data_IF_385982308851
#
_entry.id   IF_385982308851
#
_cell.length_a   1.000
_cell.length_b   1.000
_cell.length_c   1.000
_cell.angle_alpha   90.00
_cell.angle_beta   90.00
_cell.angle_gamma   90.00
#
_symmetry.space_group_name_H-M   'P 1'
#
loop_
_entity.id
_entity.type
_entity.pdbx_description
1 polymer ?
#
# COMPACT_ATOMS: atom_id res chain seq x y z
N UNK A 1 46.43 40.16 11.31
CA UNK A 1 46.43 39.33 9.82
C UNK A 1 45.00 39.11 9.55
N UNK A 2 44.10 40.14 10.03
CA UNK A 2 43.06 39.43 9.86
C UNK A 2 41.75 40.66 9.21
N UNK A 3 42.09 41.28 8.29
CA UNK A 3 41.32 41.91 7.35
C UNK A 3 41.19 41.56 6.02
N UNK A 4 41.89 40.79 5.63
CA UNK A 4 42.04 40.18 4.12
C UNK A 4 40.40 39.08 3.77
N UNK A 5 40.24 38.52 5.24
CA UNK A 5 38.72 37.63 5.35
C UNK A 5 37.39 37.92 4.89
N UNK A 6 37.59 39.80 4.99
CA UNK A 6 36.11 40.24 4.62
C UNK A 6 35.68 40.63 3.47
N UNK A 7 36.79 40.95 2.51
CA UNK A 7 36.84 41.19 1.06
C UNK A 7 36.15 40.84 0.20
N UNK A 8 36.02 39.42 0.24
CA UNK A 8 36.05 38.88 -0.84
C UNK A 8 34.60 37.28 -0.70
N UNK A 9 33.51 37.48 0.11
CA UNK A 9 32.54 36.50 0.18
C UNK A 9 32.40 35.58 -0.69
N UNK A 10 32.71 36.44 -2.17
CA UNK A 10 32.11 35.69 -3.12
C UNK A 10 32.99 34.76 -3.93
N UNK A 11 34.63 35.02 -3.32
CA UNK A 11 35.30 34.26 -4.17
C UNK A 11 36.19 33.06 -3.28
N UNK A 12 35.59 33.20 -2.11
CA UNK A 12 35.54 32.05 -1.15
C UNK A 12 34.46 31.10 -1.61
N UNK A 13 33.16 31.58 -1.35
CA UNK A 13 32.47 30.55 -1.69
C UNK A 13 32.54 29.67 -2.95
N UNK A 14 33.17 30.60 -4.42
CA UNK A 14 33.33 29.54 -5.21
C UNK A 14 34.84 28.85 -5.16
N UNK A 15 35.57 29.36 -4.40
CA UNK A 15 36.51 28.29 -4.21
C UNK A 15 36.37 27.03 -3.65
N UNK A 16 35.33 27.61 -2.29
CA UNK A 16 34.96 26.23 -1.77
C UNK A 16 34.41 25.25 -2.39
N UNK A 17 33.38 25.61 -3.55
CA UNK A 17 32.52 24.96 -4.31
C UNK A 17 33.36 24.34 -5.52
N UNK A 18 34.36 25.05 -6.19
CA UNK A 18 35.28 24.14 -6.98
C UNK A 18 36.72 23.28 -5.81
N UNK A 19 36.19 23.01 -4.99
CA UNK A 19 37.39 22.04 -4.15
C UNK A 19 36.11 20.98 -3.51
N UNK A 20 34.77 21.08 -3.17
CA UNK A 20 33.82 20.46 -3.48
C UNK A 20 33.83 18.52 -4.21
N UNK A 21 34.35 18.01 -3.96
CA UNK A 21 33.89 16.73 -5.07
C UNK A 21 32.70 16.48 -5.80
N UNK A 22 32.80 16.26 -6.79
CA UNK A 22 31.23 15.60 -7.15
C UNK A 22 30.77 14.78 -6.43
N UNK A 23 29.45 15.20 -5.72
CA UNK A 23 28.44 14.12 -5.00
C UNK A 23 28.49 12.82 -5.67
N UNK A 24 28.70 11.80 -4.69
CA UNK A 24 28.58 10.48 -5.89
C UNK A 24 27.33 10.06 -5.47
N UNK A 25 26.90 9.15 -6.15
CA UNK A 25 25.60 8.26 -6.00
C UNK A 25 24.91 7.99 -4.80
N UNK A 26 25.85 7.35 -4.04
CA UNK A 26 25.71 7.08 -2.97
C UNK A 26 24.91 7.92 -1.50
N UNK A 27 25.78 9.31 -1.85
CA UNK A 27 25.33 10.44 -0.86
C UNK A 27 24.21 11.25 -1.24
N UNK A 28 23.34 10.71 -2.91
CA UNK A 28 22.43 11.46 -3.06
C UNK A 28 21.11 10.53 -2.60
N UNK A 29 21.03 9.35 -2.21
CA UNK A 29 20.44 8.29 -1.59
C UNK A 29 19.05 8.49 -0.43
N UNK A 30 20.00 9.48 0.43
CA UNK A 30 19.70 10.08 1.63
C UNK A 30 17.97 10.79 1.70
N UNK A 31 17.83 11.30 2.40
CA UNK A 31 16.68 12.03 2.55
C UNK A 31 16.46 13.58 1.92
N UNK A 32 15.34 13.71 0.82
CA UNK A 32 15.40 14.54 -0.24
C UNK A 32 15.90 14.18 -1.60
N UNK A 33 16.57 13.05 -1.78
CA UNK A 33 16.87 12.38 -3.00
C UNK A 33 16.19 12.69 -3.57
N UNK A 34 17.20 12.61 -5.16
CA UNK A 34 16.67 12.50 -6.43
C UNK A 34 16.58 11.22 -6.84
N UNK A 35 16.97 10.02 -5.73
CA UNK A 35 16.51 8.78 -6.20
C UNK A 35 15.05 8.43 -5.44
N UNK A 36 13.88 9.35 -5.25
CA UNK A 36 12.58 8.94 -5.25
C UNK A 36 11.38 8.53 -5.60
N UNK A 37 10.84 8.10 -5.54
CA UNK A 37 9.50 7.21 -6.30
C UNK A 37 8.76 8.86 -6.81
N UNK A 38 8.86 8.87 -7.99
CA UNK A 38 7.73 9.63 -8.54
C UNK A 38 6.63 9.76 -8.90
N UNK A 39 4.96 10.34 -8.42
CA UNK A 39 3.89 9.61 -8.30
C UNK A 39 3.24 10.37 -9.24
N UNK A 40 3.38 11.68 -9.55
CA UNK A 40 2.86 12.69 -10.52
C UNK A 40 1.68 11.90 -11.59
N UNK A 41 2.45 10.95 -11.94
CA UNK A 41 1.92 9.84 -13.45
C UNK A 41 0.72 8.81 -12.69
N UNK A 42 0.70 8.54 -11.42
CA UNK A 42 -0.12 7.48 -11.15
C UNK A 42 -1.55 8.21 -11.25
N UNK A 43 -2.30 6.93 -12.06
CA UNK A 43 -3.67 7.27 -11.70
C UNK A 43 -4.49 7.42 -10.59
N UNK A 44 -4.43 6.71 -9.55
CA UNK A 44 -5.55 6.57 -8.32
C UNK A 44 -4.43 5.72 -7.42
N UNK A 45 -4.36 5.96 -5.74
CA UNK A 45 -3.90 5.89 -4.28
C UNK A 45 -4.65 4.53 -4.53
N UNK A 46 -3.64 2.96 -4.40
CA UNK A 46 -4.14 1.84 -4.23
C UNK A 46 -4.66 1.84 -2.66
N UNK A 47 -5.25 1.91 -2.27
CA UNK A 47 -6.24 1.17 -1.07
C UNK A 47 -7.57 0.55 -0.84
N UNK A 48 -7.55 0.26 0.12
CA UNK A 48 -8.76 -0.93 0.51
C UNK A 48 -10.28 0.43 0.44
N UNK A 49 -11.12 -0.15 0.64
CA UNK A 49 -12.19 0.94 1.09
C UNK A 49 -12.30 1.12 2.73
N UNK A 50 -12.40 2.22 2.69
CA UNK A 50 -12.99 2.75 4.29
C UNK A 50 -13.82 1.99 5.25
N UNK A 51 -13.15 1.90 6.08
CA UNK A 51 -14.20 0.67 6.68
C UNK A 51 -15.39 1.47 8.03
N UNK A 52 -16.30 0.92 6.88
CA UNK A 52 -17.69 1.43 7.54
C UNK A 52 -18.54 0.05 8.99
N UNK A 53 -19.71 0.35 9.47
CA UNK A 53 -20.34 -0.03 9.80
C UNK A 53 -20.87 -1.38 9.10
N UNK A 54 -21.17 -1.53 7.92
CA UNK A 54 -21.48 -2.60 6.72
C UNK A 54 -20.54 -3.32 6.70
N UNK A 55 -19.52 -2.99 6.51
CA UNK A 55 -18.33 -3.92 6.52
C UNK A 55 -17.97 -4.47 7.73
N UNK A 56 -18.43 -4.21 8.69
CA UNK A 56 -18.02 -4.43 10.36
C UNK A 56 -19.18 -5.35 10.74
N UNK A 57 -20.20 -5.76 10.00
CA UNK A 57 -21.22 -6.47 10.72
C UNK A 57 -21.61 -7.36 9.53
N UNK A 58 -21.61 -6.96 8.38
CA UNK A 58 -22.12 -7.28 7.26
C UNK A 58 -21.22 -7.66 6.29
N UNK A 59 -21.36 -7.29 5.03
CA UNK A 59 -20.68 -7.11 3.74
C UNK A 59 -21.32 -6.17 2.62
N UNK A 60 -20.53 -5.37 1.83
CA UNK A 60 -20.96 -4.80 0.81
C UNK A 60 -20.27 -5.02 -0.89
N UNK A 61 -21.12 -5.09 -1.83
CA UNK A 61 -20.48 -5.87 -2.92
C UNK A 61 -20.38 -4.84 -3.56
N UNK A 62 -18.95 -5.13 -4.41
CA UNK A 62 -18.39 -3.96 -5.57
C UNK A 62 -18.57 -5.22 -6.43
N UNK A 63 -18.24 -4.57 -8.06
CA UNK A 63 -17.98 -4.79 -9.02
C UNK A 63 -17.00 -4.70 -9.80
N UNK A 64 -15.84 -5.66 -10.41
CA UNK A 64 -14.96 -5.03 -11.06
C UNK A 64 -15.36 -4.47 -12.40
N UNK A 65 -14.71 -3.46 -12.76
CA UNK A 65 -15.37 -2.57 -13.91
C UNK A 65 -14.03 -2.70 -15.25
N UNK A 66 -13.10 -2.41 -14.44
CA UNK A 66 -11.58 -3.00 -15.48
C UNK A 66 -10.21 -3.26 -14.39
N UNK A 67 -8.97 -3.38 -15.65
CA UNK A 67 -8.17 -4.27 -14.92
C UNK A 67 -6.76 -3.00 -15.80
N UNK A 68 -6.23 -1.99 -14.43
CA UNK A 68 -5.73 -0.55 -15.35
C UNK A 68 -4.07 -0.84 -14.70
N UNK A 69 -3.22 -0.90 -15.66
CA UNK A 69 -1.73 -0.83 -15.23
C UNK A 69 -1.60 1.16 -14.91
N UNK A 70 -1.15 1.10 -13.51
CA UNK A 70 -0.61 2.28 -12.83
C UNK A 70 0.77 2.24 -13.23
N UNK A 71 1.20 3.71 -13.55
CA UNK A 71 2.45 4.26 -13.99
C UNK A 71 3.36 3.82 -12.67
N UNK A 72 4.49 3.26 -12.46
CA UNK A 72 5.38 3.29 -11.52
C UNK A 72 5.07 1.88 -10.48
N UNK A 73 4.07 1.30 -10.53
CA UNK A 73 3.63 0.15 -9.35
C UNK A 73 3.86 -0.99 -10.76
N UNK A 74 4.39 -1.48 -10.02
CA UNK A 74 4.60 -3.28 -11.08
C UNK A 74 2.84 -3.85 -10.73
N UNK A 75 2.32 -4.01 -9.84
CA UNK A 75 1.40 -4.54 -9.50
C UNK A 75 0.02 -3.80 -10.06
N UNK A 76 -1.03 -4.45 -11.32
CA UNK A 76 -1.59 -3.58 -11.75
C UNK A 76 -3.00 -2.93 -10.51
N UNK A 77 -4.23 -2.08 -10.89
CA UNK A 77 -4.80 -1.99 -9.87
C UNK A 77 -6.22 -2.59 -10.62
N UNK A 78 -7.30 -3.13 -9.64
CA UNK A 78 -8.54 -2.96 -10.24
C UNK A 78 -9.58 -2.02 -9.62
N UNK A 79 -10.27 -1.61 -10.64
CA UNK A 79 -11.14 -0.55 -10.58
C UNK A 79 -12.79 -1.40 -10.32
N UNK A 80 -13.10 -1.35 -8.64
CA UNK A 80 -14.16 -1.64 -8.41
C UNK A 80 -15.13 -0.73 -8.22
N UNK A 81 -16.29 -0.74 -8.80
CA UNK A 81 -17.71 0.57 -8.18
C UNK A 81 -18.57 -0.52 -7.32
N UNK A 82 -18.50 0.64 -6.00
CA UNK A 82 -19.24 0.46 -5.01
C UNK A 82 -20.59 1.12 -5.59
N UNK A 83 -21.56 0.23 -5.06
CA UNK A 83 -22.93 1.30 -4.15
C UNK A 83 -22.50 1.90 -3.05
N UNK A 84 -22.85 3.15 -2.89
CA UNK A 84 -22.89 4.12 -1.35
C UNK A 84 -24.16 3.27 -0.75
N UNK A 85 -23.89 3.52 0.37
CA UNK A 85 -25.10 2.63 1.14
C UNK A 85 -25.59 3.74 1.63
N UNK A 86 -25.41 4.62 1.61
CA UNK A 86 -25.80 6.05 2.87
C UNK A 86 -26.54 7.09 1.69
N UNK A 87 -26.17 7.00 0.68
CA UNK A 87 -26.72 7.92 -0.55
C UNK A 87 -26.79 6.97 -2.14
N UNK A 88 -27.48 8.05 -3.07
CA UNK A 88 -28.05 7.40 -4.48
C UNK A 88 -26.54 7.58 -5.31
N UNK A 89 -25.63 7.13 -5.32
CA UNK A 89 -24.50 6.84 -5.59
C UNK A 89 -23.47 6.35 -5.80
N UNK A 90 -22.36 5.96 -6.74
CA UNK A 90 -21.60 5.07 -7.29
C UNK A 90 -20.57 5.89 -6.62
N UNK A 91 -19.88 4.68 -5.87
CA UNK A 91 -18.20 5.09 -5.43
C UNK A 91 -17.18 4.17 -6.27
N UNK A 92 -16.43 4.69 -7.09
CA UNK A 92 -14.95 3.91 -7.41
C UNK A 92 -13.91 3.70 -6.45
N UNK A 93 -13.29 2.83 -6.04
CA UNK A 93 -12.18 2.39 -5.75
C UNK A 93 -11.78 1.50 -6.20
N UNK A 94 -10.04 2.00 -5.84
CA UNK A 94 -9.13 1.50 -6.65
C UNK A 94 -7.86 0.49 -5.84
N UNK A 95 -8.56 -0.81 -6.17
CA UNK A 95 -7.48 -1.98 -5.41
C UNK A 95 -6.19 -2.31 -6.02
N UNK A 96 -5.29 -2.96 -4.92
CA UNK A 96 -4.30 -3.95 -5.73
C UNK A 96 -4.91 -5.22 -6.61
N UNK A 97 -4.69 -5.53 -7.70
CA UNK A 97 -5.73 -6.87 -8.21
C UNK A 97 -4.91 -7.76 -7.68
N UNK A 98 -5.76 -8.81 -7.08
CA UNK A 98 -4.81 -10.21 -6.95
C UNK A 98 -5.21 -10.64 -7.88
N UNK A 99 -4.10 -12.11 -7.78
CA UNK A 99 -4.04 -12.59 -9.13
C UNK A 99 -5.09 -13.76 -9.34
N UNK A 100 -5.62 -13.48 -10.08
CA UNK A 100 -6.52 -14.54 -10.88
C UNK A 100 -8.26 -13.53 -10.82
N UNK A 101 -7.91 -12.08 -10.83
CA UNK A 101 -9.47 -11.17 -10.78
C UNK A 101 -9.53 -10.70 -11.97
N UNK A 102 -10.69 -10.59 -12.64
CA UNK A 102 -10.89 -10.05 -14.39
C UNK A 102 -12.06 -9.34 -14.22
N UNK A 103 -11.95 -8.58 -15.37
CA UNK A 103 -13.41 -7.52 -15.13
C UNK A 103 -14.61 -8.47 -15.10
N UNK A 104 -15.39 -7.82 -14.58
CA UNK A 104 -16.71 -8.08 -14.53
C UNK A 104 -17.16 -9.00 -13.23
N UNK A 105 -16.18 -9.27 -12.47
CA UNK A 105 -16.31 -9.87 -11.52
C UNK A 105 -16.84 -9.30 -10.25
N UNK A 106 -17.57 -9.83 -9.28
CA UNK A 106 -18.09 -8.91 -8.01
C UNK A 106 -17.08 -9.80 -6.68
N UNK A 107 -16.56 -8.32 -6.34
CA UNK A 107 -15.81 -8.77 -4.82
C UNK A 107 -16.76 -8.09 -3.55
N UNK A 108 -16.76 -9.01 -2.70
CA UNK A 108 -17.33 -9.03 -1.60
C UNK A 108 -16.30 -8.52 -0.26
N UNK A 109 -16.38 -7.15 0.37
CA UNK A 109 -15.63 -6.81 1.45
C UNK A 109 -16.73 -6.40 2.39
N UNK A 110 -16.23 -7.22 3.88
CA UNK A 110 -16.85 -7.46 5.09
C UNK A 110 -16.32 -8.55 5.90
N UNK A 111 -16.98 -8.51 7.00
CA UNK A 111 -17.03 -9.68 8.02
C UNK A 111 -17.51 -11.51 7.37
N UNK A 112 -18.61 -10.90 6.68
CA UNK A 112 -19.89 -11.95 6.39
C UNK A 112 -19.13 -12.30 4.69
N UNK A 113 -18.37 -11.87 4.32
CA UNK A 113 -18.09 -12.42 3.08
C UNK A 113 -17.48 -13.65 3.12
N UNK A 114 -17.51 -14.35 2.00
CA UNK A 114 -17.33 -15.58 1.40
C UNK A 114 -15.60 -15.45 1.22
N UNK A 115 -14.99 -16.52 1.59
CA UNK A 115 -13.71 -16.57 1.29
C UNK A 115 -13.20 -17.42 -0.42
N UNK A 116 -12.82 -16.17 -1.19
CA UNK A 116 -12.51 -16.45 -2.91
C UNK A 116 -11.37 -15.20 -2.95
N UNK A 117 -10.89 -15.73 -4.44
CA UNK A 117 -10.06 -14.59 -4.56
C UNK A 117 -10.34 -13.05 -4.86
N UNK A 118 -9.84 -12.02 -3.77
CA UNK A 118 -10.21 -10.58 -4.64
C UNK A 118 -11.07 -10.46 -3.50
N UNK A 119 -11.72 -10.70 -2.54
CA UNK A 119 -12.50 -10.44 -1.43
C UNK A 119 -11.67 -9.70 -0.58
N UNK A 120 -12.22 -9.18 0.42
CA UNK A 120 -11.77 -8.41 1.73
C UNK A 120 -12.19 -9.13 2.74
N UNK A 121 -11.67 -9.53 3.75
CA UNK A 121 -12.21 -10.09 5.16
C UNK A 121 -11.32 -9.67 6.23
N UNK A 122 -11.62 -10.18 7.34
CA UNK A 122 -10.87 -10.03 8.46
C UNK A 122 -9.76 -11.24 8.68
N UNK A 123 -8.78 -10.63 8.68
CA UNK A 123 -7.91 -11.87 8.88
C UNK A 123 -7.99 -13.12 9.46
N UNK A 124 -8.73 -12.58 11.01
CA UNK A 124 -9.13 -14.03 11.79
C UNK A 124 -9.83 -14.95 11.24
N UNK A 125 -11.08 -14.54 9.75
CA UNK A 125 -12.31 -15.07 9.16
C UNK A 125 -11.68 -15.93 8.17
N UNK A 126 -10.00 -15.65 7.78
CA UNK A 126 -9.07 -16.65 6.60
C UNK A 126 -8.56 -17.79 7.37
N UNK A 127 -8.45 -18.67 6.71
CA UNK A 127 -7.83 -19.67 7.44
C UNK A 127 -6.71 -19.90 7.26
N UNK A 128 -5.84 -20.43 8.41
CA UNK A 128 -4.28 -20.71 8.26
C UNK A 128 -3.67 -21.74 7.39
N UNK A 129 -2.09 -20.71 6.34
CA UNK A 129 -2.13 -21.16 5.53
C UNK A 129 -2.36 -20.52 4.28
N UNK A 130 -3.58 -20.01 4.45
CA UNK A 130 -3.86 -19.19 3.23
C UNK A 130 -2.94 -18.09 2.67
N UNK A 131 -2.68 -17.78 1.27
CA UNK A 131 -2.13 -16.62 0.98
C UNK A 131 -3.08 -15.60 0.79
N UNK A 132 -2.30 -14.27 1.21
CA UNK A 132 -3.18 -13.02 1.09
C UNK A 132 -2.26 -11.94 0.71
N UNK A 133 -2.98 -10.87 0.16
CA UNK A 133 -2.23 -9.56 -0.25
C UNK A 133 -2.84 -8.43 0.43
N UNK A 134 -2.03 -7.42 0.63
CA UNK A 134 -2.27 -6.34 0.58
C UNK A 134 -3.16 -6.17 2.19
N UNK A 135 -2.45 -6.63 3.26
CA UNK A 135 -2.70 -6.51 5.06
C UNK A 135 -2.76 -5.62 5.15
N UNK A 136 -3.32 -4.64 6.12
CA UNK A 136 -3.31 -3.74 6.99
C UNK A 136 -2.47 -4.15 7.84
N UNK A 137 -1.74 -2.53 8.61
CA UNK A 137 -1.17 -2.93 9.52
C UNK A 137 -1.87 -2.97 11.02
N UNK A 138 -2.54 -1.83 10.47
CA UNK A 138 -3.74 -1.41 11.90
C UNK A 138 -5.20 -1.08 11.32
N UNK A 139 -5.76 -1.20 12.26
CA UNK A 139 -7.29 -1.54 11.61
C UNK A 139 -7.64 -0.22 10.94
N UNK A 140 -8.12 -0.40 9.12
CA UNK A 140 -8.34 1.33 9.19
C UNK A 140 -7.82 1.95 7.82
N UNK A 141 -6.27 0.93 8.38
CA UNK A 141 -4.98 1.69 7.61
C UNK A 141 -5.40 1.50 5.97
N UNK A 142 -5.81 0.75 5.44
CA UNK A 142 -6.23 0.42 4.15
C UNK A 142 -5.57 -0.35 3.30
N UNK A 143 -4.09 -0.92 4.03
CA UNK A 143 -3.31 -1.81 3.20
C UNK A 143 -2.29 -1.30 3.62
N UNK A 144 -1.42 -2.03 4.06
CA UNK A 144 0.26 -1.50 4.00
C UNK A 144 1.39 -2.79 3.93
N UNK A 145 1.38 -4.21 4.25
CA UNK A 145 1.96 -5.10 3.95
C UNK A 145 1.47 -6.10 2.39
N UNK A 146 2.10 -6.80 1.73
CA UNK A 146 2.32 -7.57 0.69
C UNK A 146 2.03 -6.76 -0.65
N UNK A 147 2.34 -5.84 -1.09
CA UNK A 147 1.94 -4.87 -1.93
C UNK A 147 2.21 -4.85 -3.17
N UNK A 148 3.19 -5.26 -3.12
CA UNK A 148 4.11 -5.16 -4.51
C UNK A 148 3.74 -6.38 -5.31
N UNK A 149 4.34 -6.70 -6.69
CA UNK A 149 4.38 -7.73 -7.35
C UNK A 149 4.78 -8.80 -7.32
N UNK A 150 4.00 -9.99 -7.21
CA UNK A 150 4.48 -11.33 -6.81
C UNK A 150 4.98 -11.55 -5.15
N UNK A 151 4.22 -10.45 -4.63
CA UNK A 151 4.48 -10.74 -3.02
C UNK A 151 3.14 -10.80 -2.15
N UNK A 152 3.37 -12.12 -1.62
CA UNK A 152 1.86 -12.79 -0.61
C UNK A 152 2.57 -12.54 0.84
N UNK A 153 1.20 -12.47 1.87
CA UNK A 153 1.88 -12.90 3.28
C UNK A 153 0.76 -14.33 3.20
N UNK A 154 1.70 -15.14 4.13
CA UNK A 154 1.00 -16.14 5.05
C UNK A 154 0.42 -16.18 6.12
N UNK A 155 -0.67 -16.48 6.37
CA UNK A 155 -1.92 -16.73 7.43
C UNK A 155 -0.59 -18.25 8.51
N UNK A 156 -0.55 -17.78 9.15
CA UNK A 156 0.78 -18.90 10.31
C UNK A 156 -0.34 -19.29 11.30
N UNK A 157 -0.78 -18.39 12.17
CA UNK A 157 -1.76 -19.00 13.16
C UNK A 157 -3.10 -18.06 13.83
N UNK A 158 -3.93 -18.37 14.11
CA UNK A 158 -4.53 -17.72 15.09
C UNK A 158 -4.29 -17.48 17.11
N UNK A 159 -4.73 -16.42 17.48
CA UNK A 159 -5.23 -16.34 19.48
C UNK A 159 -6.60 -16.17 19.11
N UNK A 160 -7.61 -16.78 19.58
CA UNK A 160 -9.03 -16.69 20.49
C UNK A 160 -8.74 -16.06 20.96
N UNK A 161 -7.62 -15.99 21.94
CA UNK A 161 -7.66 -15.18 23.67
C UNK A 161 -7.33 -14.16 23.32
N UNK A 162 -6.75 -13.87 22.61
CA UNK A 162 -6.14 -12.29 22.08
C UNK A 162 -6.58 -11.50 20.79
N UNK A 163 -7.53 -12.26 20.20
CA UNK A 163 -8.36 -11.90 18.47
C UNK A 163 -7.00 -11.43 17.91
N UNK A 164 -5.55 -12.04 17.78
CA UNK A 164 -4.45 -11.87 17.29
C UNK A 164 -4.25 -12.77 16.12
N UNK A 165 -4.14 -12.52 14.50
CA UNK A 165 -3.22 -13.20 13.37
C UNK A 165 -2.13 -13.06 13.56
N UNK A 166 -1.42 -14.38 13.25
CA UNK A 166 0.40 -14.45 12.77
C UNK A 166 -0.05 -14.78 11.50
N UNK A 167 1.26 -13.73 10.71
CA UNK A 167 1.26 -14.08 9.53
C UNK A 167 3.00 -13.65 8.98
N UNK A 168 3.41 -14.27 7.84
CA UNK A 168 4.59 -14.45 8.07
C UNK A 168 4.98 -13.63 6.06
N UNK A 169 5.41 -12.29 6.47
CA UNK A 169 5.98 -11.57 5.16
C UNK A 169 6.30 -12.12 4.23
N UNK A 170 6.60 -11.69 2.95
CA UNK A 170 7.62 -12.56 1.89
C UNK A 170 9.04 -12.01 2.75
N UNK A 171 9.82 -11.13 3.38
CA UNK A 171 10.96 -11.37 3.74
C UNK A 171 11.45 -11.82 4.98
N UNK A 172 10.07 -12.70 5.19
CA UNK A 172 10.33 -13.56 6.32
C UNK A 172 10.26 -13.69 7.30
N UNK A 173 10.00 -12.42 7.73
CA UNK A 173 9.59 -11.63 8.97
C UNK A 173 8.15 -12.29 9.38
N UNK A 174 7.92 -12.19 10.61
CA UNK A 174 6.23 -12.61 11.69
C UNK A 174 5.87 -11.32 11.92
N UNK A 175 4.69 -10.88 11.87
CA UNK A 175 3.72 -9.96 12.23
C UNK A 175 2.73 -10.56 12.96
N UNK A 176 1.87 -9.68 13.96
CA UNK A 176 1.45 -10.15 14.97
C UNK A 176 0.02 -8.60 14.58
N UNK A 177 -1.13 -8.49 14.58
CA UNK A 177 -2.21 -7.80 13.80
C UNK A 177 -2.96 -8.47 14.68
N UNK A 178 -4.11 -7.06 15.52
CA UNK A 178 -5.45 -7.43 15.72
C UNK A 178 -6.19 -7.29 14.59
N UNK A 179 -7.40 -8.54 14.84
CA UNK A 179 -8.46 -8.69 13.75
C UNK A 179 -9.60 -7.95 14.24
#
# INVERSE_FOLDING_TARGET
MNIIFFKNKKKIYFLFNRYMGKVIRKCRKGQGSVFRAHTSKRIAPAKLRKLDVIEKEGYIKGVVKDIIHDPGRGAPLAKVVFRDPYRYKLRTEYFIAAEGMHSGQHIFCGKKAQIAVGNVLPLHSIPEGSLVCNVEQYMGDRGAFARTSGTYAIIVSHSDEDHNTKFKLPTGSKKTETS
#
